data_IF_829057067343
#
_entry.id   IF_829057067343
#
_cell.length_a   1.000
_cell.length_b   1.000
_cell.length_c   1.000
_cell.angle_alpha   90.00
_cell.angle_beta   90.00
_cell.angle_gamma   90.00
#
_symmetry.space_group_name_H-M   'P 1'
#
loop_
_entity.id
_entity.type
_entity.pdbx_description
1 polymer ?
#
# COMPACT_ATOMS: atom_id res chain seq x y z
N UNK A 1 -1.77 -19.89 13.21
CA UNK A 1 -2.36 -18.27 13.42
C UNK A 1 -1.65 -16.84 12.80
N UNK A 2 -0.42 -17.59 12.42
CA UNK A 2 0.66 -16.32 11.18
C UNK A 2 -0.17 -16.09 10.17
N UNK A 3 -1.06 -16.89 9.26
CA UNK A 3 -1.06 -16.64 8.27
C UNK A 3 -2.95 -15.39 8.14
N UNK A 4 -3.29 -15.62 9.22
CA UNK A 4 -4.45 -14.58 9.42
C UNK A 4 -3.83 -13.43 9.70
N UNK A 5 -3.26 -13.28 10.71
CA UNK A 5 -2.69 -11.88 10.30
C UNK A 5 -2.17 -11.42 9.31
N UNK A 6 -1.40 -12.13 8.70
CA UNK A 6 -0.68 -11.14 7.65
C UNK A 6 -2.03 -11.07 6.55
N UNK A 7 -3.06 -11.80 6.62
CA UNK A 7 -4.23 -11.20 5.65
C UNK A 7 -4.66 -10.28 5.92
N UNK A 8 -5.14 -10.10 7.38
CA UNK A 8 -5.69 -8.94 8.10
C UNK A 8 -4.76 -7.42 7.94
N UNK A 9 -3.53 -8.05 7.92
CA UNK A 9 -2.46 -6.58 7.18
C UNK A 9 -2.64 -6.46 6.19
N UNK A 10 -2.47 -7.10 5.18
CA UNK A 10 -2.73 -6.73 3.16
C UNK A 10 -4.70 -6.24 3.51
N UNK A 11 -5.44 -6.22 3.85
CA UNK A 11 -6.94 -6.49 3.40
C UNK A 11 -7.01 -4.80 4.25
N UNK A 12 -5.98 -4.44 5.54
CA UNK A 12 -6.46 -3.28 6.26
C UNK A 12 -5.80 -2.13 5.78
N UNK A 13 -4.04 -2.75 5.15
CA UNK A 13 -3.28 -1.63 4.17
C UNK A 13 -3.72 -0.89 2.89
N UNK A 14 -4.59 -2.14 2.31
CA UNK A 14 -5.32 -1.97 1.14
C UNK A 14 -6.46 -0.77 1.65
N UNK A 15 -7.23 -1.66 2.53
CA UNK A 15 -8.47 -0.75 2.83
C UNK A 15 -7.99 0.77 2.78
N UNK A 16 -7.21 0.67 3.83
CA UNK A 16 -6.76 1.90 3.90
C UNK A 16 -6.06 3.18 3.00
N UNK A 17 -5.14 2.66 2.81
CA UNK A 17 -4.71 2.93 1.59
C UNK A 17 -5.17 3.96 0.32
N UNK A 18 -6.34 2.43 0.39
CA UNK A 18 -7.39 2.71 -0.99
C UNK A 18 -8.14 3.99 -1.03
N UNK A 19 -8.99 3.60 0.49
CA UNK A 19 -10.02 4.60 0.95
C UNK A 19 -9.43 5.96 0.99
N UNK A 20 -7.58 6.18 1.36
CA UNK A 20 -7.43 7.74 1.75
C UNK A 20 -6.83 8.22 -0.17
N UNK A 21 -6.29 7.29 -0.77
CA UNK A 21 -6.23 7.55 -2.30
C UNK A 21 -7.43 8.60 -2.66
N UNK A 22 -8.16 7.01 -2.38
CA UNK A 22 -10.13 7.46 -3.29
C UNK A 22 -10.51 8.93 -2.53
N UNK A 23 -10.73 9.24 -1.41
CA UNK A 23 -10.82 10.24 -0.85
C UNK A 23 -9.60 11.29 -1.02
N UNK A 24 -9.16 11.33 -1.06
CA UNK A 24 -8.04 12.62 -1.74
C UNK A 24 -8.64 12.84 -3.02
N UNK A 25 -8.11 12.36 -4.12
CA UNK A 25 -8.39 12.36 -5.22
C UNK A 25 -9.79 13.30 -5.18
N UNK A 26 -10.77 12.67 -4.61
CA UNK A 26 -12.05 13.05 -4.34
C UNK A 26 -12.44 14.77 -3.72
N UNK A 27 -11.71 14.91 -2.58
CA UNK A 27 -11.50 16.17 -2.03
C UNK A 27 -10.58 17.05 -2.75
N UNK A 28 -10.04 16.73 -4.01
CA UNK A 28 -9.20 17.22 -4.88
C UNK A 28 -9.90 17.89 -6.01
N UNK A 29 -11.01 17.12 -5.88
CA UNK A 29 -12.00 16.97 -6.92
C UNK A 29 -11.41 17.09 -8.84
N UNK A 30 -10.18 16.07 -8.71
CA UNK A 30 -9.52 16.06 -9.87
C UNK A 30 -10.51 14.97 -10.22
N UNK A 31 -10.45 15.08 -11.72
CA UNK A 31 -10.96 14.22 -12.63
C UNK A 31 -10.43 13.15 -13.13
N UNK A 32 -8.84 13.20 -13.13
CA UNK A 32 -7.80 12.43 -13.26
C UNK A 32 -7.77 11.60 -11.34
N UNK A 33 -7.20 10.23 -11.44
CA UNK A 33 -7.02 10.14 -9.74
C UNK A 33 -5.62 9.52 -9.84
N UNK A 34 -5.09 10.60 -9.83
CA UNK A 34 -3.63 11.47 -9.47
C UNK A 34 -3.00 10.49 -8.35
N UNK A 35 -3.76 10.62 -7.02
CA UNK A 35 -3.66 10.38 -5.63
C UNK A 35 -3.45 8.96 -5.97
N UNK A 36 -4.73 8.31 -6.36
CA UNK A 36 -5.16 7.08 -6.56
C UNK A 36 -3.64 5.98 -7.16
N UNK A 37 -2.95 6.99 -8.38
CA UNK A 37 -1.83 6.16 -8.68
C UNK A 37 -0.42 6.32 -8.11
N UNK A 38 -0.57 7.42 -7.49
CA UNK A 38 0.88 7.79 -6.85
C UNK A 38 0.96 6.91 -5.07
N UNK A 39 -0.10 6.65 -4.63
CA UNK A 39 -0.12 5.68 -3.50
C UNK A 39 -0.22 3.98 -4.29
N UNK A 40 -0.63 3.86 -5.72
CA UNK A 40 -0.74 2.68 -5.90
C UNK A 40 1.32 2.62 -6.50
N UNK A 41 1.66 3.17 -6.51
CA UNK A 41 3.18 3.66 -6.93
C UNK A 41 4.01 4.05 -5.24
N UNK A 42 3.42 4.34 -4.55
CA UNK A 42 4.11 4.14 -3.11
C UNK A 42 4.01 2.85 -2.75
N UNK A 43 2.44 2.01 -2.89
CA UNK A 43 2.72 0.56 -1.95
C UNK A 43 3.18 -0.07 -2.80
N UNK A 44 3.81 -0.18 -4.24
CA UNK A 44 4.47 -0.78 -4.96
C UNK A 44 5.95 -0.66 -4.96
N UNK A 45 6.29 0.83 -4.86
CA UNK A 45 7.64 0.33 -4.45
C UNK A 45 7.86 0.10 -2.55
N UNK A 46 7.10 0.51 -1.76
CA UNK A 46 7.07 -0.29 -0.32
C UNK A 46 6.81 -1.27 -0.20
N UNK A 47 6.22 -2.36 -1.14
CA UNK A 47 6.68 -3.87 -1.19
C UNK A 47 7.73 -3.76 -1.67
N UNK A 48 8.39 -3.19 -2.80
CA UNK A 48 9.64 -3.21 -2.99
C UNK A 48 11.05 -3.27 -2.44
N UNK A 49 10.61 -2.51 -1.56
CA UNK A 49 11.36 -2.22 -0.04
C UNK A 49 11.56 -2.95 1.05
N UNK A 50 9.92 -3.30 1.19
CA UNK A 50 9.72 -4.17 1.92
C UNK A 50 10.18 -5.94 1.74
N UNK A 51 10.14 -6.06 0.85
CA UNK A 51 11.01 -7.59 0.10
C UNK A 51 12.32 -7.37 0.12
N UNK A 52 12.78 -6.35 -0.41
CA UNK A 52 14.45 -6.29 -0.28
C UNK A 52 14.96 -6.23 1.21
N UNK A 53 14.60 -5.34 2.13
CA UNK A 53 14.85 -5.63 3.14
C UNK A 53 14.39 -6.90 4.25
N UNK A 54 13.08 -7.47 3.42
CA UNK A 54 13.31 -9.39 4.21
C UNK A 54 14.14 -10.09 3.37
N UNK A 55 14.84 -9.88 2.16
CA UNK A 55 15.90 -10.53 1.94
C UNK A 55 17.01 -10.25 2.50
N UNK A 56 17.36 -9.21 2.76
CA UNK A 56 18.76 -8.45 3.56
C UNK A 56 18.71 -8.87 4.94
N UNK A 57 17.55 -9.23 5.68
CA UNK A 57 17.29 -9.84 6.98
C UNK A 57 17.26 -11.20 7.25
N UNK A 58 16.44 -11.92 6.23
CA UNK A 58 16.99 -13.30 6.29
C UNK A 58 18.51 -14.02 5.84
N UNK A 59 19.51 -13.09 5.50
CA UNK A 59 20.73 -13.38 5.25
C UNK A 59 21.54 -12.86 6.56
N UNK A 60 21.09 -12.74 7.56
CA UNK A 60 22.18 -12.76 8.51
C UNK A 60 21.95 -13.69 9.95
#
# INVERSE_FOLDING_TARGET
MKYSGLAIQLFGAIGVLGWLGYKLDQYLALTFPAFMLLFGFLAFGGMMFQVYRSIKRDNS
#
